data_IF_410756371567
#
_entry.id   IF_410756371567
#
_cell.length_a   1.000
_cell.length_b   1.000
_cell.length_c   1.000
_cell.angle_alpha   90.00
_cell.angle_beta   90.00
_cell.angle_gamma   90.00
#
_symmetry.space_group_name_H-M   'P 1'
#
loop_
_entity.id
_entity.type
_entity.pdbx_description
1 polymer ?
#
# COMPACT_ATOMS: atom_id res chain seq x y z
N UNK A 1 -6.23 21.63 -5.06
CA UNK A 1 -5.89 20.60 -3.95
C UNK A 1 -5.93 19.63 -4.20
N UNK A 2 -5.07 18.51 -4.17
CA UNK A 2 -5.26 17.29 -4.53
C UNK A 2 -5.51 16.10 -3.34
N UNK A 3 -6.80 15.73 -3.81
CA UNK A 3 -7.69 14.38 -2.49
C UNK A 3 -6.85 13.17 -2.93
N UNK A 4 -5.37 13.44 -3.81
CA UNK A 4 -4.99 12.20 -3.44
C UNK A 4 -4.05 11.56 -2.28
N UNK A 5 -4.06 10.74 -1.93
CA UNK A 5 -3.68 9.66 -0.97
C UNK A 5 -2.45 8.78 -1.66
N UNK A 6 -1.46 9.21 -0.87
CA UNK A 6 0.14 8.35 -1.51
C UNK A 6 0.33 7.47 -0.26
N UNK A 7 0.81 5.74 -0.59
CA UNK A 7 0.87 5.44 0.37
C UNK A 7 2.57 4.13 0.08
N UNK A 8 3.14 4.17 0.67
CA UNK A 8 4.75 3.22 0.80
C UNK A 8 4.56 2.29 1.54
N UNK A 9 4.40 1.28 1.51
CA UNK A 9 4.52 0.33 2.72
C UNK A 9 6.01 -0.74 2.47
N UNK A 10 6.40 -0.56 3.48
CA UNK A 10 7.74 -1.46 3.60
C UNK A 10 7.93 -2.68 4.62
N UNK A 11 8.02 -3.98 3.79
CA UNK A 11 7.61 -5.52 4.13
C UNK A 11 9.39 -5.84 4.17
N UNK A 12 9.45 -6.59 4.99
CA UNK A 12 10.50 -7.80 4.68
C UNK A 12 9.66 -8.99 4.52
N UNK A 13 10.06 -9.73 3.71
CA UNK A 13 9.66 -11.08 2.93
C UNK A 13 10.66 -12.14 3.70
N UNK A 14 9.40 -13.43 4.41
CA UNK A 14 9.74 -14.23 4.95
C UNK A 14 10.84 -15.28 4.28
N UNK A 15 12.07 -15.90 5.31
CA UNK A 15 12.83 -16.55 4.54
C UNK A 15 12.23 -18.05 3.91
N UNK A 16 13.02 -18.09 2.51
CA UNK A 16 12.21 -19.21 1.91
C UNK A 16 10.68 -18.86 1.28
N UNK A 17 10.37 -17.56 0.79
CA UNK A 17 8.92 -17.10 0.70
C UNK A 17 9.52 -16.35 -0.66
N UNK A 18 10.25 -15.91 -0.67
CA UNK A 18 10.62 -15.22 -2.36
C UNK A 18 9.81 -15.22 -3.58
N UNK A 19 9.46 -16.84 -3.93
CA UNK A 19 8.80 -17.10 -5.07
C UNK A 19 7.70 -16.82 -4.96
N UNK A 20 6.79 -17.45 -3.39
CA UNK A 20 5.77 -17.08 -3.35
C UNK A 20 5.47 -15.96 -2.88
N UNK A 21 5.83 -15.29 -2.38
CA UNK A 21 5.45 -13.75 -2.49
C UNK A 21 5.21 -12.97 -3.63
N UNK A 22 6.66 -13.31 -4.61
CA UNK A 22 6.04 -12.92 -6.38
C UNK A 22 4.99 -13.09 -6.81
N UNK A 23 4.77 -14.64 -6.65
CA UNK A 23 3.78 -14.27 -7.10
C UNK A 23 1.84 -14.18 -6.81
N UNK A 24 2.14 -13.86 -5.62
CA UNK A 24 1.29 -13.15 -4.84
C UNK A 24 0.75 -11.78 -4.88
N UNK A 25 2.09 -11.19 -5.13
CA UNK A 25 2.42 -9.61 -5.44
C UNK A 25 1.71 -9.65 -6.64
N UNK A 26 1.87 -10.45 -8.10
CA UNK A 26 1.62 -10.51 -9.47
C UNK A 26 0.11 -10.54 -9.29
N UNK A 27 -0.32 -11.43 -8.70
CA UNK A 27 -2.46 -11.71 -8.61
C UNK A 27 -2.62 -10.25 -7.85
N UNK A 28 -2.46 -10.11 -6.55
CA UNK A 28 -2.58 -8.80 -6.23
C UNK A 28 -2.49 -7.38 -7.06
N UNK A 29 -1.72 -7.35 -7.58
CA UNK A 29 -1.70 -5.84 -8.35
C UNK A 29 -2.69 -6.18 -9.49
N UNK A 30 -2.49 -7.78 -10.09
CA UNK A 30 -3.83 -7.85 -11.36
C UNK A 30 -5.28 -7.47 -11.09
N UNK A 31 -5.51 -8.09 -9.63
CA UNK A 31 -6.66 -7.65 -9.26
C UNK A 31 -6.83 -5.97 -8.64
N UNK A 32 -5.90 -5.83 -8.17
CA UNK A 32 -6.07 -3.95 -7.82
C UNK A 32 -6.38 -3.68 -9.85
N UNK A 33 -5.52 -3.66 -10.80
CA UNK A 33 -5.73 -3.05 -12.06
C UNK A 33 -6.72 -2.93 -12.17
N UNK A 34 -7.44 -4.34 -12.48
CA UNK A 34 -9.33 -4.18 -12.72
C UNK A 34 -10.32 -4.21 -11.59
N UNK A 35 -10.05 -4.32 -10.83
CA UNK A 35 -11.08 -4.43 -9.96
C UNK A 35 -11.11 -3.47 -8.47
N UNK A 36 -9.72 -3.21 -8.57
CA UNK A 36 -9.63 -1.91 -7.09
C UNK A 36 -9.56 -0.14 -7.60
N UNK A 37 -10.10 0.43 -6.65
CA UNK A 37 -9.73 1.86 -6.77
C UNK A 37 -8.16 3.04 -6.85
N UNK A 38 -7.32 2.39 -6.71
CA UNK A 38 -5.96 2.56 -7.18
C UNK A 38 -5.81 3.27 -8.17
N UNK A 39 -5.41 4.35 -8.48
CA UNK A 39 -4.41 4.85 -9.79
C UNK A 39 -3.44 4.59 -9.64
N UNK A 40 -2.45 3.66 -9.22
CA UNK A 40 -1.41 3.37 -9.73
C UNK A 40 -0.99 2.39 -8.05
N UNK A 41 -0.24 1.34 -8.67
CA UNK A 41 0.32 0.34 -8.11
C UNK A 41 1.56 -0.08 -8.47
N UNK A 42 3.04 0.15 -7.91
CA UNK A 42 4.01 -0.30 -8.40
C UNK A 42 4.89 -1.20 -6.94
N UNK A 43 5.12 -2.29 -7.38
CA UNK A 43 6.13 -3.18 -6.12
C UNK A 43 7.13 -3.12 -6.54
N UNK A 44 8.38 -2.86 -5.97
CA UNK A 44 9.51 -2.92 -5.62
C UNK A 44 10.53 -4.08 -4.69
N UNK A 45 11.42 -5.02 -5.37
CA UNK A 45 11.82 -6.21 -4.39
C UNK A 45 13.17 -6.09 -4.22
N UNK A 46 13.58 -6.28 -3.45
CA UNK A 46 15.40 -6.19 -3.63
C UNK A 46 15.53 -7.83 -3.13
N UNK A 47 15.86 -8.85 -3.77
CA UNK A 47 15.98 -10.25 -3.34
C UNK A 47 17.41 -10.33 -2.58
N UNK A 48 18.30 -9.34 -3.00
CA UNK A 48 19.47 -9.99 -1.88
C UNK A 48 19.31 -9.60 -0.21
N UNK A 49 18.72 -8.50 -0.14
CA UNK A 49 17.90 -7.94 1.14
C UNK A 49 16.51 -9.07 1.67
N UNK A 50 15.90 -9.19 0.92
CA UNK A 50 14.45 -10.16 1.31
C UNK A 50 13.71 -8.85 1.90
N UNK A 51 13.67 -7.77 0.76
CA UNK A 51 12.71 -6.40 0.74
C UNK A 51 11.78 -6.45 -0.36
N UNK A 52 10.86 -5.52 0.46
CA UNK A 52 9.72 -5.17 -0.87
C UNK A 52 9.79 -3.67 -0.42
N UNK A 53 8.86 -3.41 -1.41
CA UNK A 53 8.29 -2.15 -1.17
C UNK A 53 7.02 -2.03 -2.22
N UNK A 54 6.11 -1.26 -1.90
CA UNK A 54 4.70 -1.23 -2.69
C UNK A 54 4.18 0.06 -2.77
N UNK A 55 4.18 0.65 -3.80
CA UNK A 55 3.67 2.30 -3.61
C UNK A 55 2.21 2.29 -4.11
N UNK A 56 1.02 2.59 -3.37
CA UNK A 56 -0.19 2.65 -4.13
C UNK A 56 -0.75 4.56 -3.84
N UNK A 57 -1.12 4.78 -4.90
CA UNK A 57 -1.77 5.99 -5.35
C UNK A 57 -3.20 5.95 -5.28
N UNK A 58 -3.85 6.53 -4.49
CA UNK A 58 -4.95 6.62 -4.13
C UNK A 58 -5.64 7.81 -4.41
N UNK A 59 -6.79 7.80 -5.42
CA UNK A 59 -7.35 9.28 -5.86
C UNK A 59 -8.20 10.22 -4.35
N UNK A 60 -8.59 9.33 -3.47
CA UNK A 60 -9.06 10.19 -2.53
C UNK A 60 -9.07 9.05 -1.03
N UNK A 61 -9.58 9.88 -0.15
CA UNK A 61 -9.28 8.96 1.54
C UNK A 61 -10.68 7.69 1.40
N UNK A 62 -12.07 8.61 0.33
CA UNK A 62 -13.13 7.20 0.04
C UNK A 62 -12.63 6.26 -0.74
N UNK A 63 -11.44 5.78 -1.55
CA UNK A 63 -10.69 4.97 -2.20
C UNK A 63 -10.48 4.31 -1.30
N UNK A 64 -9.35 4.57 -0.19
CA UNK A 64 -8.63 4.57 0.42
C UNK A 64 -9.67 3.57 1.23
N UNK A 65 -10.33 4.03 1.78
CA UNK A 65 -11.36 3.08 2.38
C UNK A 65 -12.24 1.91 1.72
N UNK A 66 -12.93 2.26 0.64
CA UNK A 66 -13.30 1.32 -0.50
C UNK A 66 -12.60 0.32 -0.37
N UNK A 67 -11.18 0.70 -0.70
CA UNK A 67 -10.18 -1.13 -0.88
C UNK A 67 -9.62 -1.56 0.63
N UNK A 68 -9.87 -1.11 1.72
CA UNK A 68 -9.89 -1.53 2.82
C UNK A 68 -10.72 -2.53 3.19
N UNK A 69 -12.11 -2.14 2.67
CA UNK A 69 -13.85 -2.76 2.75
C UNK A 69 -13.42 -4.41 1.89
N UNK A 70 -12.81 -3.94 0.59
CA UNK A 70 -12.84 -4.73 -0.73
C UNK A 70 -12.39 -6.29 -0.18
N UNK A 71 -12.98 -7.13 -0.11
CA UNK A 71 -12.63 -8.46 0.41
C UNK A 71 -12.05 -9.06 -0.60
N UNK A 72 -10.35 -8.82 -0.68
CA UNK A 72 -9.56 -8.94 -1.83
C UNK A 72 -8.81 -10.35 -1.02
N UNK A 73 -9.19 -11.27 -1.52
CA UNK A 73 -8.21 -12.97 -1.47
C UNK A 73 -7.06 -13.14 -1.72
N UNK A 74 -6.25 -12.05 -2.47
CA UNK A 74 -4.65 -11.81 -2.58
C UNK A 74 -4.11 -11.47 -1.54
N UNK A 75 -4.83 -10.54 -0.74
CA UNK A 75 -3.68 -9.52 -0.06
C UNK A 75 -3.50 -10.56 1.18
N UNK A 76 -4.33 -11.53 1.27
CA UNK A 76 -4.31 -12.20 2.37
C UNK A 76 -2.34 -13.15 2.05
N UNK A 77 -3.16 -13.39 1.07
CA UNK A 77 -1.76 -14.27 -0.17
C UNK A 77 -0.30 -13.64 0.25
N UNK A 78 -0.07 -12.57 0.30
CA UNK A 78 0.64 -11.25 0.04
C UNK A 78 1.57 -11.16 2.07
N UNK A 79 0.03 -10.94 2.49
CA UNK A 79 0.40 -10.95 4.06
C UNK A 79 0.90 -11.86 4.67
N UNK A 80 1.00 -13.14 4.27
CA UNK A 80 1.26 -14.48 4.84
C UNK A 80 2.69 -14.79 4.71
N UNK A 81 3.31 -14.11 3.31
CA UNK A 81 4.35 -14.31 3.20
C UNK A 81 6.05 -12.94 3.46
N UNK A 82 5.40 -12.22 4.17
CA UNK A 82 5.91 -10.76 4.43
C UNK A 82 5.53 -10.31 6.11
N UNK A 83 6.17 -9.45 6.57
CA UNK A 83 6.12 -8.58 7.85
C UNK A 83 6.13 -7.22 7.34
N UNK A 84 4.47 -6.31 7.84
CA UNK A 84 4.67 -4.56 6.80
C UNK A 84 5.64 -4.44 8.57
N UNK A 85 7.00 -3.39 7.77
CA UNK A 85 7.79 -2.90 8.57
C UNK A 85 7.76 -1.48 8.82
N UNK A 86 6.64 -0.70 7.87
CA UNK A 86 6.38 0.20 7.91
C UNK A 86 5.48 0.62 7.21
N UNK A 87 4.53 1.82 6.97
CA UNK A 87 3.17 2.29 6.23
C UNK A 87 4.02 4.20 6.02
N UNK A 88 4.52 4.63 5.50
CA UNK A 88 4.14 5.94 5.05
C UNK A 88 3.28 6.72 4.04
N UNK A 89 2.26 7.37 4.75
CA UNK A 89 1.76 8.28 4.18
C UNK A 89 1.64 9.31 3.91
N UNK A 90 1.34 9.87 2.31
CA UNK A 90 1.31 11.34 2.04
C UNK A 90 0.52 11.73 1.36
N UNK A 91 -0.11 12.97 1.84
CA UNK A 91 -1.45 13.61 1.71
C UNK A 91 -1.95 13.98 2.81
N UNK A 92 -2.99 14.51 3.02
CA UNK A 92 -4.44 14.67 4.16
C UNK A 92 -5.57 13.58 3.94
N UNK A 93 -5.48 12.43 4.98
CA UNK A 93 -6.59 11.76 5.14
C UNK A 93 -6.95 12.01 5.53
N UNK A 94 -8.58 11.96 5.50
CA UNK A 94 -9.67 11.48 6.43
C UNK A 94 -9.49 11.24 7.73
N UNK A 95 -10.46 11.79 8.56
CA UNK A 95 -10.44 10.71 10.05
C UNK A 95 -10.60 9.70 10.04
N UNK A 96 -11.45 8.80 9.12
CA UNK A 96 -11.98 7.51 9.07
C UNK A 96 -10.55 6.87 8.40
N UNK A 97 -9.62 7.18 8.13
CA UNK A 97 -8.77 6.60 6.98
C UNK A 97 -7.51 7.04 8.58
N UNK A 98 -7.22 7.88 9.20
CA UNK A 98 -6.95 8.11 10.44
C UNK A 98 -6.96 7.27 11.40
N UNK A 99 -7.99 6.85 11.53
CA UNK A 99 -8.69 6.16 12.28
C UNK A 99 -7.93 4.16 12.00
N UNK A 100 -8.07 4.37 10.87
CA UNK A 100 -8.07 2.93 10.12
C UNK A 100 -6.09 3.16 10.41
N UNK A 101 -5.58 3.52 10.12
CA UNK A 101 -3.60 3.68 10.03
C UNK A 101 -3.62 3.77 11.73
N UNK A 102 -4.74 4.55 12.76
CA UNK A 102 -3.96 4.30 14.52
C UNK A 102 -3.84 3.17 14.82
N UNK A 103 -5.03 1.56 13.88
CA UNK A 103 -4.87 0.67 14.28
C UNK A 103 -3.66 0.13 14.14
N UNK A 104 -2.89 0.06 12.69
CA UNK A 104 -2.03 -0.29 12.89
C UNK A 104 -0.51 -0.05 13.50
N UNK A 105 -0.48 1.75 13.76
CA UNK A 105 0.11 2.18 15.23
C UNK A 105 0.06 1.14 16.17
N UNK A 106 -1.44 0.96 16.76
CA UNK A 106 -1.33 -0.45 18.20
C UNK A 106 -0.85 -1.45 17.51
N UNK A 107 -0.45 -1.65 16.42
CA UNK A 107 -0.21 -3.16 16.34
C UNK A 107 1.40 -3.03 16.23
N UNK A 108 1.93 -2.13 16.68
CA UNK A 108 3.63 -1.54 16.77
C UNK A 108 4.26 -1.08 15.16
N UNK A 109 3.47 -1.10 14.43
CA UNK A 109 4.33 -0.94 12.97
C UNK A 109 4.24 0.58 12.82
N UNK A 110 5.53 1.36 12.86
CA UNK A 110 5.54 2.38 12.27
C UNK A 110 4.75 3.39 11.31
N UNK A 111 4.04 4.42 11.41
CA UNK A 111 3.38 5.15 10.61
C UNK A 111 3.53 6.45 10.89
N UNK A 112 3.81 7.07 9.09
CA UNK A 112 4.36 8.28 9.21
C UNK A 112 2.72 9.23 8.43
N UNK A 113 2.63 10.43 9.03
CA UNK A 113 1.26 10.82 7.89
C UNK A 113 1.80 12.49 7.62
N UNK A 114 1.82 12.92 5.93
CA UNK A 114 2.64 13.72 5.90
C UNK A 114 1.65 14.81 4.56
N UNK A 115 1.52 15.83 5.55
CA UNK A 115 0.48 16.57 4.14
C UNK A 115 1.32 16.94 3.03
N UNK A 116 1.16 17.20 1.63
CA UNK A 116 1.63 17.69 0.91
C UNK A 116 1.69 18.93 0.74
N UNK A 117 2.60 19.42 0.19
CA UNK A 117 3.18 20.69 0.21
C UNK A 117 3.41 21.16 -1.52
N UNK A 118 3.77 20.61 -2.53
CA UNK A 118 3.52 21.04 -3.65
C UNK A 118 4.35 19.89 -4.75
N UNK A 119 3.87 20.30 -6.15
CA UNK A 119 4.07 19.04 -7.24
C UNK A 119 2.94 19.43 -8.02
N UNK A 120 3.73 18.62 -9.06
CA UNK A 120 2.75 18.32 -10.26
C UNK A 120 2.75 16.99 -10.81
N UNK A 121 1.22 16.21 -11.65
CA UNK A 121 1.78 15.37 -12.47
C UNK A 121 1.85 15.25 -13.38
N UNK A 122 2.38 14.93 -14.63
CA UNK A 122 2.30 14.65 -15.84
C UNK A 122 1.95 13.59 -16.39
N UNK A 123 0.60 13.48 -17.08
CA UNK A 123 0.20 12.17 -17.02
C UNK A 123 -0.82 12.10 -17.67
N UNK A 124 -1.39 11.19 -18.13
CA UNK A 124 -2.59 10.77 -18.49
C UNK A 124 -3.12 9.76 -18.76
N UNK A 125 -3.83 9.21 -19.05
CA UNK A 125 -3.66 8.25 -19.41
C UNK A 125 -4.83 7.40 -19.21
#
# INVERSE_FOLDING_TARGET
MSERIVQLASFDIRPGKLEVFKQAIRKAVAFAESQGPQLAVETYIDEDSMRASSLQIMPSSKAVLAHWKMADPYIRDVMENCIMRRLDVYGEPNEEVMLGLLSLIEQGIPVTVTPAFVGFRRGHH
#
